data_IF_560937956669
#
_entry.id   IF_560937956669
#
_cell.length_a   1.000
_cell.length_b   1.000
_cell.length_c   1.000
_cell.angle_alpha   90.00
_cell.angle_beta   90.00
_cell.angle_gamma   90.00
#
_symmetry.space_group_name_H-M   'P 1'
#
loop_
_entity.id
_entity.type
_entity.pdbx_description
1 polymer ?
#
# COMPACT_ATOMS: atom_id res chain seq x y z
N UNK A 1 1.83 -23.24 4.97
CA UNK A 1 1.01 -22.14 5.02
C UNK A 1 0.92 -22.12 6.95
N UNK A 2 0.90 -20.92 7.16
CA UNK A 2 1.00 -20.42 8.70
C UNK A 2 -0.68 -20.20 8.84
N UNK A 3 -1.14 -20.64 9.97
CA UNK A 3 -2.74 -20.44 10.12
C UNK A 3 -3.40 -19.02 11.04
N UNK A 4 -3.81 -17.97 10.64
CA UNK A 4 -3.66 -16.54 10.36
C UNK A 4 -4.26 -16.92 11.78
N UNK A 5 -5.62 -17.26 11.94
CA UNK A 5 -6.53 -17.47 12.90
C UNK A 5 -6.45 -17.84 14.28
N UNK A 6 -5.13 -18.40 14.37
CA UNK A 6 -4.38 -19.19 15.57
C UNK A 6 -3.26 -18.41 16.25
N UNK A 7 -3.50 -17.02 16.01
CA UNK A 7 -1.96 -16.46 16.15
C UNK A 7 -2.59 -16.22 17.60
N UNK A 8 -1.40 -15.84 18.41
CA UNK A 8 -1.91 -15.16 19.66
C UNK A 8 -2.49 -13.69 19.69
N UNK A 9 -1.64 -12.78 19.04
CA UNK A 9 -2.35 -11.82 18.79
C UNK A 9 -3.33 -11.57 18.16
N UNK A 10 -5.02 -10.54 18.68
CA UNK A 10 -5.88 -10.01 17.67
C UNK A 10 -5.26 -9.50 16.12
N UNK A 11 -4.40 -8.79 16.37
CA UNK A 11 -3.81 -7.98 15.11
C UNK A 11 -3.20 -8.56 14.72
N UNK A 12 -2.28 -9.78 14.94
CA UNK A 12 -1.72 -10.34 13.59
C UNK A 12 -2.52 -11.41 12.96
N UNK A 13 -3.85 -10.98 13.28
CA UNK A 13 -5.34 -12.44 12.73
C UNK A 13 -5.43 -11.60 11.92
N UNK A 14 -4.91 -10.96 10.88
CA UNK A 14 -5.27 -10.22 9.42
C UNK A 14 -4.33 -10.60 8.15
N UNK A 15 -5.06 -10.58 6.88
CA UNK A 15 -4.85 -10.46 5.77
C UNK A 15 -4.41 -9.69 5.31
N UNK A 16 -2.88 -9.72 4.37
CA UNK A 16 -2.19 -8.72 4.05
C UNK A 16 -2.92 -9.04 2.21
N UNK A 17 -4.28 -8.44 2.12
CA UNK A 17 -4.59 -8.00 0.18
C UNK A 17 -3.74 -7.85 -0.78
N UNK A 18 -3.16 -8.45 -1.54
CA UNK A 18 -2.35 -7.98 -2.64
C UNK A 18 -3.47 -7.28 -3.74
N UNK A 19 -3.61 -6.30 -3.79
CA UNK A 19 -4.74 -5.62 -5.15
C UNK A 19 -4.26 -6.22 -6.24
N UNK A 20 -2.89 -6.36 -6.97
CA UNK A 20 -2.36 -7.12 -7.90
C UNK A 20 -2.63 -8.45 -8.40
N UNK A 21 -2.92 -8.98 -7.69
CA UNK A 21 -3.15 -10.55 -7.77
C UNK A 21 -3.83 -11.67 -6.74
N UNK A 22 -4.42 -12.82 -6.58
CA UNK A 22 -5.06 -13.16 -6.15
C UNK A 22 -4.52 -14.12 -4.73
N UNK A 23 -3.03 -13.85 -4.71
CA UNK A 23 -2.74 -14.07 -3.55
C UNK A 23 -2.85 -13.44 -2.04
N UNK A 24 -2.91 -13.96 -0.69
CA UNK A 24 -2.83 -12.63 0.25
C UNK A 24 -2.02 -13.91 1.58
N UNK A 25 -1.56 -12.76 2.04
CA UNK A 25 -0.72 -13.42 3.07
C UNK A 25 -1.13 -13.05 4.86
N UNK A 26 -0.43 -13.66 5.89
CA UNK A 26 -0.42 -12.79 7.18
C UNK A 26 0.09 -11.48 7.31
N UNK A 27 -0.66 -10.90 7.46
CA UNK A 27 0.11 -9.28 7.23
C UNK A 27 1.59 -9.03 8.04
N UNK A 28 2.17 -9.88 8.89
CA UNK A 28 3.64 -10.17 9.51
C UNK A 28 4.44 -11.07 8.39
N UNK A 29 3.77 -11.79 7.90
CA UNK A 29 4.42 -12.33 6.86
C UNK A 29 4.52 -11.26 5.77
N UNK A 30 3.91 -10.56 5.11
CA UNK A 30 3.60 -10.00 3.87
C UNK A 30 4.84 -8.41 4.57
N UNK A 31 4.85 -8.07 5.74
CA UNK A 31 5.52 -7.03 6.46
C UNK A 31 7.09 -7.63 6.39
N UNK A 32 7.64 -8.84 6.68
CA UNK A 32 8.92 -9.42 6.45
C UNK A 32 9.94 -9.28 5.12
N UNK A 33 8.40 -10.13 3.81
CA UNK A 33 8.33 -10.08 3.06
C UNK A 33 9.23 -8.37 2.39
N UNK A 34 8.54 -7.38 2.61
CA UNK A 34 8.42 -6.11 2.10
C UNK A 34 9.53 -5.59 3.24
N UNK A 35 10.13 -5.36 4.20
CA UNK A 35 11.49 -5.20 4.53
C UNK A 35 12.67 -5.92 4.22
N UNK A 36 12.70 -6.92 3.97
CA UNK A 36 14.32 -7.69 3.20
C UNK A 36 14.98 -6.53 2.82
N UNK A 37 16.12 -6.71 2.79
CA UNK A 37 17.03 -5.83 2.56
C UNK A 37 17.79 -6.85 1.25
N UNK A 38 17.76 -7.84 1.40
CA UNK A 38 18.46 -9.08 0.88
C UNK A 38 17.84 -8.97 -0.98
N UNK A 39 16.82 -7.97 -1.13
CA UNK A 39 16.42 -8.11 -2.67
C UNK A 39 16.16 -6.74 -3.36
N UNK A 40 16.21 -6.39 -4.40
CA UNK A 40 16.13 -5.22 -5.45
C UNK A 40 14.15 -4.78 -4.58
N UNK A 41 14.28 -3.42 -4.89
CA UNK A 41 13.03 -2.62 -4.03
C UNK A 41 12.03 -3.17 -5.46
N UNK A 42 11.90 -3.60 -6.51
CA UNK A 42 11.26 -4.62 -7.63
C UNK A 42 10.46 -5.66 -6.90
N UNK A 43 11.56 -6.19 -6.39
CA UNK A 43 11.44 -7.52 -5.88
C UNK A 43 10.38 -7.52 -4.56
N UNK A 44 10.75 -6.84 -3.49
CA UNK A 44 10.33 -6.54 -2.30
C UNK A 44 8.81 -6.02 -2.57
N UNK A 45 8.39 -5.50 -3.53
CA UNK A 45 7.29 -4.48 -3.86
C UNK A 45 6.16 -5.72 -4.37
N UNK A 46 6.71 -7.03 -5.25
CA UNK A 46 6.36 -7.82 -5.99
C UNK A 46 5.54 -9.18 -4.72
N UNK A 47 4.79 -9.95 -5.40
CA UNK A 47 4.10 -11.08 -4.47
C UNK A 47 5.31 -12.28 -4.62
N UNK A 48 5.29 -12.43 -3.25
CA UNK A 48 6.28 -13.46 -2.84
C UNK A 48 6.02 -14.76 -3.76
N UNK A 49 4.81 -15.43 -4.80
CA UNK A 49 4.53 -16.24 -5.50
C UNK A 49 4.87 -15.81 -6.75
N UNK A 50 3.47 -14.88 -7.37
CA UNK A 50 3.59 -14.87 -8.52
C UNK A 50 4.51 -13.46 -9.15
N UNK A 51 5.25 -12.69 -8.73
CA UNK A 51 5.67 -12.12 -8.60
C UNK A 51 5.47 -11.05 -9.53
N UNK A 52 4.19 -10.14 -9.38
CA UNK A 52 3.28 -9.45 -9.75
C UNK A 52 3.65 -8.09 -8.84
N UNK A 53 4.38 -7.49 -9.30
CA UNK A 53 4.21 -5.93 -8.86
C UNK A 53 3.24 -5.30 -8.04
N UNK A 54 3.29 -5.32 -6.57
CA UNK A 54 2.00 -4.57 -5.90
C UNK A 54 2.90 -3.16 -4.89
N UNK A 55 2.55 -2.10 -5.26
CA UNK A 55 3.49 -1.27 -4.47
C UNK A 55 2.31 -1.16 -2.73
N UNK A 56 1.33 -1.66 -2.82
CA UNK A 56 0.77 -1.74 -1.31
C UNK A 56 0.25 -2.98 -1.20
N UNK A 57 -0.19 -3.24 0.51
CA UNK A 57 -1.12 -4.25 0.67
C UNK A 57 -2.70 -3.81 1.76
N UNK A 58 -3.54 -4.51 1.61
CA UNK A 58 -4.06 -3.83 2.30
C UNK A 58 -4.70 -4.93 3.26
N UNK A 59 -4.66 -4.73 4.30
CA UNK A 59 -4.98 -5.53 6.02
C UNK A 59 -6.27 -5.68 6.14
N UNK A 60 -6.85 -6.74 6.06
CA UNK A 60 -8.29 -7.27 5.85
C UNK A 60 -8.70 -8.56 6.96
N UNK A 61 -9.57 -8.63 7.37
CA UNK A 61 -9.90 -9.88 8.73
C UNK A 61 -10.51 -11.00 7.78
N UNK A 62 -10.98 -11.21 6.57
CA UNK A 62 -10.92 -12.47 6.11
C UNK A 62 -10.08 -12.45 4.69
N UNK A 63 -9.74 -13.61 4.72
CA UNK A 63 -9.32 -14.53 2.93
C UNK A 63 -9.94 -13.46 1.96
N UNK A 64 -10.20 -12.70 1.03
CA UNK A 64 -10.95 -12.50 -0.55
C UNK A 64 -10.18 -13.18 -1.59
N UNK A 65 -10.99 -14.09 -2.00
CA UNK A 65 -10.84 -14.86 -3.37
C UNK A 65 -11.81 -14.31 -4.58
N UNK A 66 -12.85 -13.63 -4.20
CA UNK A 66 -13.80 -13.36 -5.56
C UNK A 66 -13.30 -12.00 -5.88
N UNK A 67 -13.59 -11.94 -7.32
CA UNK A 67 -12.72 -10.62 -7.71
C UNK A 67 -13.59 -9.56 -7.80
N UNK A 68 -15.14 -9.80 -7.69
CA UNK A 68 -15.94 -8.26 -7.18
C UNK A 68 -15.85 -7.93 -6.05
N UNK A 69 -15.76 -8.86 -4.50
CA UNK A 69 -15.52 -8.55 -3.56
C UNK A 69 -14.26 -7.58 -3.30
N UNK A 70 -13.10 -8.00 -4.45
CA UNK A 70 -11.88 -7.60 -3.93
C UNK A 70 -11.72 -6.60 -4.56
N UNK A 71 -12.14 -6.23 -6.30
CA UNK A 71 -11.99 -4.96 -6.27
C UNK A 71 -12.71 -3.75 -5.49
N UNK A 72 -13.88 -4.06 -4.90
CA UNK A 72 -14.46 -3.23 -3.79
C UNK A 72 -13.58 -3.02 -2.55
N UNK A 73 -13.21 -4.02 -1.80
CA UNK A 73 -11.77 -4.18 -1.38
C UNK A 73 -10.91 -2.44 -1.28
N UNK A 74 -10.28 -2.56 -2.95
CA UNK A 74 -9.34 -2.01 -3.15
C UNK A 74 -9.78 -0.32 -3.62
N UNK A 75 -11.12 -0.78 -3.82
CA UNK A 75 -11.85 1.22 -4.12
C UNK A 75 -12.16 1.91 -2.63
N UNK A 76 -12.29 0.68 -2.23
CA UNK A 76 -13.12 1.39 -0.61
C UNK A 76 -11.64 1.90 0.57
N UNK A 77 -10.85 1.04 0.14
CA UNK A 77 -9.29 0.82 0.45
C UNK A 77 -8.91 2.23 0.50
N UNK A 78 -8.62 2.56 -0.84
CA UNK A 78 -8.10 3.67 -2.21
C UNK A 78 -8.55 4.91 -1.55
N UNK A 79 -9.76 5.00 -1.32
CA UNK A 79 -11.42 5.92 -1.34
C UNK A 79 -10.90 6.44 0.22
N UNK A 80 -10.46 5.11 1.08
CA UNK A 80 -10.38 5.90 2.58
C UNK A 80 -9.07 6.39 2.63
N UNK A 81 -8.13 5.77 2.23
CA UNK A 81 -6.99 6.21 2.38
C UNK A 81 -6.27 7.76 1.61
N UNK A 82 -6.79 8.04 0.57
CA UNK A 82 -6.80 9.08 -0.30
C UNK A 82 -7.47 10.16 0.18
N UNK A 83 -7.82 9.97 1.34
CA UNK A 83 -8.27 11.14 2.79
C UNK A 83 -6.91 11.87 3.20
N UNK A 84 -6.47 10.68 3.29
CA UNK A 84 -5.05 10.61 4.48
C UNK A 84 -4.36 11.12 4.33
N UNK A 85 -3.58 12.55 5.00
CA UNK A 85 -2.68 13.11 4.51
C UNK A 85 -1.32 12.52 4.09
N UNK A 86 -0.66 12.20 3.43
CA UNK A 86 0.82 11.67 3.13
C UNK A 86 1.81 12.07 4.14
N UNK A 87 2.28 11.48 5.21
CA UNK A 87 3.23 11.78 6.32
C UNK A 87 4.38 12.30 5.51
N UNK A 88 5.01 11.45 4.36
CA UNK A 88 6.01 11.59 3.48
C UNK A 88 6.04 12.98 3.24
N UNK A 89 4.88 13.23 2.15
CA UNK A 89 4.56 14.53 1.42
C UNK A 89 4.75 15.27 2.17
N UNK A 90 4.04 15.52 3.67
CA UNK A 90 3.90 16.50 4.04
C UNK A 90 5.32 16.86 5.02
N UNK A 91 6.17 15.86 5.29
CA UNK A 91 7.29 16.22 6.06
C UNK A 91 8.68 16.51 5.13
N UNK A 92 8.20 15.59 4.00
CA UNK A 92 9.09 16.46 2.98
C UNK A 92 9.27 17.59 1.52
N UNK A 93 7.92 18.52 2.58
CA UNK A 93 7.57 19.70 1.70
C UNK A 93 7.35 19.73 0.26
N UNK A 94 6.53 18.51 -0.07
CA UNK A 94 5.65 18.02 -1.20
C UNK A 94 6.67 16.89 -2.23
N UNK A 95 7.68 16.10 -1.33
CA UNK A 95 8.49 15.35 -1.66
C UNK A 95 7.68 13.54 -1.21
N UNK A 96 6.91 13.10 -2.02
CA UNK A 96 6.74 11.43 -1.72
C UNK A 96 7.56 10.42 -2.18
N UNK A 97 8.43 9.89 -1.64
CA UNK A 97 9.30 8.34 -1.95
C UNK A 97 8.44 7.26 -3.03
N UNK A 98 7.28 7.30 -2.68
CA UNK A 98 6.83 6.36 -3.38
C UNK A 98 5.65 7.04 -5.14
N UNK A 99 6.09 8.51 -5.13
CA UNK A 99 5.50 9.35 -6.30
C UNK A 99 4.02 8.99 -6.74
N UNK A 100 3.95 8.34 -7.91
CA UNK A 100 2.35 7.68 -8.04
C UNK A 100 1.54 6.64 -8.17
N UNK A 101 3.00 6.07 -6.92
CA UNK A 101 2.71 5.02 -6.09
C UNK A 101 1.74 4.73 -4.74
N UNK A 102 1.77 6.05 -4.19
CA UNK A 102 1.30 6.34 -3.32
C UNK A 102 -0.01 6.75 -3.31
N UNK A 103 -0.85 5.98 -2.25
CA UNK A 103 -2.33 5.83 -1.88
C UNK A 103 -2.72 6.61 -1.12
N UNK A 104 -1.68 7.75 -1.05
CA UNK A 104 -2.44 8.72 0.21
C UNK A 104 -2.36 10.22 -0.01
N UNK A 105 -2.94 11.22 0.45
CA UNK A 105 -3.39 12.52 -0.34
C UNK A 105 -1.83 13.18 -0.52
N UNK A 106 -1.55 13.62 -1.15
CA UNK A 106 -0.87 14.58 -1.33
C UNK A 106 -0.80 15.81 -1.67
N UNK A 107 -1.76 16.52 -0.49
CA UNK A 107 -2.10 17.70 -0.71
C UNK A 107 -0.91 18.77 0.62
N UNK A 108 -0.63 20.02 0.05
CA UNK A 108 0.03 20.22 0.43
C UNK A 108 -0.80 21.92 1.88
N UNK A 109 -0.37 22.03 2.86
CA UNK A 109 -0.85 22.80 3.49
C UNK A 109 -1.09 24.30 2.63
N UNK A 110 -2.17 24.66 2.46
CA UNK A 110 -3.04 26.30 1.67
C UNK A 110 -1.79 27.28 2.30
N UNK A 111 -0.85 27.98 1.48
CA UNK A 111 0.30 28.49 2.21
C UNK A 111 1.44 28.66 1.46
N UNK A 112 1.58 27.83 0.75
CA UNK A 112 2.68 28.17 -0.82
C UNK A 112 1.98 27.77 -1.96
N UNK A 113 1.65 28.63 -2.86
CA UNK A 113 0.82 28.21 -3.64
C UNK A 113 2.40 27.96 -4.60
N UNK A 114 2.42 26.93 -5.65
CA UNK A 114 3.58 26.75 -6.11
C UNK A 114 3.47 27.55 -7.44
N UNK A 115 4.54 28.20 -6.86
CA UNK A 115 4.60 29.46 -8.05
C UNK A 115 5.06 28.36 -9.60
N UNK A 116 3.84 29.08 -10.18
CA UNK A 116 3.79 28.64 -11.34
C UNK A 116 4.95 28.92 -12.16
N UNK A 117 5.74 28.40 -13.03
CA UNK A 117 6.81 28.59 -13.54
C UNK A 117 6.19 28.75 -14.99
N UNK A 118 5.46 29.60 -15.12
CA UNK A 118 4.76 29.95 -16.78
C UNK A 118 6.06 29.57 -17.33
N UNK A 119 6.19 28.47 -18.00
CA UNK A 119 7.16 28.67 -19.23
C UNK A 119 6.86 29.24 -20.18
N UNK A 120 7.35 30.64 -20.62
CA UNK A 120 7.84 32.03 -21.42
C UNK A 120 9.20 30.52 -22.21
N UNK A 121 8.67 30.61 -23.31
CA UNK A 121 8.78 30.72 -24.71
C UNK A 121 8.21 29.55 -25.70
#
# INVERSE_FOLDING_TARGET
MDRVYEKPLPEERLFGILPNCSHAYCVSCIRKWRRSQDFQSAVIKACPECRVTSSYYIPHKYWVSDRAEKEKLIETFKARTGKIRCKFFVRNRGRCPFKSDCIYLHELPAGRLPQHRRQRL
#
